data_IF_605649601799
#
_entry.id   IF_605649601799
#
_cell.length_a   1.000
_cell.length_b   1.000
_cell.length_c   1.000
_cell.angle_alpha   90.00
_cell.angle_beta   90.00
_cell.angle_gamma   90.00
#
_symmetry.space_group_name_H-M   'P 1'
#
loop_
_entity.id
_entity.type
_entity.pdbx_description
1 polymer ?
#
# COMPACT_ATOMS: atom_id res chain seq x y z
N UNK A 1 47.05 -22.40 30.31
CA UNK A 1 46.05 -23.58 30.08
C UNK A 1 44.79 -23.17 29.32
N UNK A 2 45.09 -21.81 28.99
CA UNK A 2 44.28 -20.85 27.43
C UNK A 2 45.09 -19.73 27.01
N UNK A 3 45.49 -20.31 26.19
CA UNK A 3 47.23 -19.33 25.84
C UNK A 3 46.75 -18.27 24.95
N UNK A 4 45.16 -18.40 24.34
CA UNK A 4 44.35 -17.51 23.62
C UNK A 4 43.90 -16.18 24.18
N UNK A 5 42.84 -17.02 25.67
CA UNK A 5 42.93 -15.93 26.41
C UNK A 5 43.86 -14.81 26.77
N UNK A 6 44.84 -15.66 27.42
CA UNK A 6 46.08 -14.96 28.20
C UNK A 6 47.05 -13.85 27.15
N UNK A 7 46.47 -14.07 25.55
CA UNK A 7 46.57 -13.11 24.99
C UNK A 7 46.16 -11.85 24.52
N UNK A 8 44.83 -11.94 25.20
CA UNK A 8 44.18 -10.97 25.58
C UNK A 8 44.12 -9.96 27.13
N UNK A 9 44.62 -10.30 27.82
CA UNK A 9 45.19 -9.77 28.91
C UNK A 9 45.92 -8.07 29.02
N UNK A 10 44.74 -7.16 29.20
CA UNK A 10 45.35 -5.62 28.73
C UNK A 10 46.69 -5.37 29.80
N UNK A 11 47.21 -4.78 29.24
CA UNK A 11 48.54 -3.47 29.61
C UNK A 11 47.78 -2.89 31.15
N UNK A 12 47.04 -2.74 30.70
CA UNK A 12 46.12 -2.17 32.54
C UNK A 12 46.36 -3.09 33.73
N UNK A 13 46.24 -4.11 33.51
CA UNK A 13 46.63 -4.88 35.06
C UNK A 13 48.09 -5.03 35.44
N UNK A 14 48.69 -4.20 34.96
CA UNK A 14 50.44 -4.51 35.42
C UNK A 14 50.23 -3.74 36.90
N UNK A 15 50.84 -4.43 37.68
CA UNK A 15 51.89 -5.27 37.57
C UNK A 15 51.54 -7.19 37.41
N UNK A 16 49.99 -7.02 37.75
CA UNK A 16 49.51 -8.79 37.69
C UNK A 16 49.21 -8.99 35.99
N UNK A 17 50.52 -10.27 36.25
CA UNK A 17 50.55 -10.82 34.63
C UNK A 17 49.28 -12.19 35.12
N UNK A 18 49.41 -12.71 33.10
CA UNK A 18 48.35 -13.70 33.31
C UNK A 18 48.67 -15.05 33.64
N UNK A 19 49.82 -15.53 34.20
CA UNK A 19 50.21 -16.35 34.23
C UNK A 19 50.62 -16.58 36.15
N UNK A 20 49.98 -15.30 36.91
CA UNK A 20 50.21 -15.23 38.20
C UNK A 20 48.81 -15.78 38.60
N UNK A 21 48.15 -15.87 37.89
CA UNK A 21 46.40 -16.32 37.84
C UNK A 21 45.79 -17.51 37.41
N UNK A 22 45.12 -17.64 38.30
CA UNK A 22 44.20 -19.29 37.95
C UNK A 22 42.73 -19.09 36.93
N UNK A 23 42.82 -20.30 36.08
CA UNK A 23 41.67 -19.88 35.17
C UNK A 23 40.68 -19.81 36.25
N UNK A 24 39.38 -19.88 35.53
CA UNK A 24 38.24 -19.79 36.94
C UNK A 24 37.93 -19.21 37.74
N UNK A 25 39.06 -18.03 37.81
CA UNK A 25 39.24 -17.12 39.27
C UNK A 25 37.80 -16.62 39.24
N UNK A 26 37.28 -16.00 40.43
CA UNK A 26 36.17 -15.16 40.63
C UNK A 26 36.96 -13.77 40.69
N UNK A 27 38.54 -13.61 40.20
CA UNK A 27 39.00 -12.00 40.41
C UNK A 27 38.54 -11.42 39.19
N UNK A 28 38.45 -9.99 39.00
CA UNK A 28 38.36 -9.14 37.42
C UNK A 28 40.11 -8.83 37.21
N UNK A 29 39.93 -9.10 35.87
CA UNK A 29 41.30 -8.34 35.16
C UNK A 29 40.60 -7.44 34.20
N UNK A 30 41.23 -6.41 33.20
CA UNK A 30 41.70 -6.06 31.98
C UNK A 30 41.64 -6.81 31.39
N UNK A 31 40.84 -6.61 29.82
CA UNK A 31 40.77 -7.96 28.51
C UNK A 31 40.88 -6.68 27.75
N UNK A 32 41.41 -7.07 26.65
CA UNK A 32 42.18 -6.37 25.56
C UNK A 32 41.56 -6.85 24.58
N UNK A 33 40.38 -7.54 23.98
CA UNK A 33 39.92 -8.55 22.55
C UNK A 33 40.92 -8.35 21.10
N UNK A 34 41.03 -8.72 20.55
CA UNK A 34 41.30 -9.14 19.17
C UNK A 34 40.30 -7.73 18.18
N UNK A 35 39.03 -7.83 18.44
CA UNK A 35 38.16 -6.41 18.22
C UNK A 35 39.00 -5.02 18.32
N UNK A 36 40.13 -4.95 19.47
CA UNK A 36 40.20 -3.65 19.64
C UNK A 36 39.45 -2.75 21.30
N UNK A 37 38.53 -3.64 21.70
CA UNK A 37 37.84 -3.07 22.74
C UNK A 37 38.51 -3.47 23.53
N UNK A 38 38.27 -2.62 24.86
CA UNK A 38 39.11 -3.22 26.54
C UNK A 38 38.19 -2.70 27.54
N UNK A 39 37.89 -4.15 28.10
CA UNK A 39 36.74 -4.20 29.09
C UNK A 39 37.13 -4.86 30.60
N UNK A 40 36.82 -4.59 31.56
CA UNK A 40 36.76 -5.23 32.88
C UNK A 40 35.80 -6.10 33.19
N UNK A 41 36.32 -7.48 33.18
CA UNK A 41 35.44 -8.97 33.68
C UNK A 41 36.01 -10.16 34.65
N UNK A 42 35.04 -10.48 35.10
CA UNK A 42 36.10 -12.13 35.71
C UNK A 42 36.67 -12.96 34.21
N UNK A 43 38.04 -13.04 35.10
CA UNK A 43 39.01 -14.27 34.76
C UNK A 43 38.03 -15.51 34.46
N UNK A 44 37.31 -15.84 35.67
CA UNK A 44 35.92 -17.02 34.99
C UNK A 44 35.11 -16.79 34.22
N UNK A 45 34.43 -15.69 33.83
CA UNK A 45 33.68 -15.40 32.71
C UNK A 45 34.64 -15.63 31.07
N UNK A 46 35.95 -15.35 31.12
CA UNK A 46 36.76 -15.33 29.83
C UNK A 46 36.96 -17.05 29.95
N UNK A 47 37.34 -17.58 31.26
CA UNK A 47 37.74 -18.63 30.38
C UNK A 47 36.25 -19.83 30.42
N UNK A 48 35.08 -19.85 30.71
CA UNK A 48 33.76 -19.78 30.42
C UNK A 48 33.60 -19.68 28.89
N UNK A 49 34.28 -19.36 28.17
CA UNK A 49 33.96 -18.44 26.51
C UNK A 49 33.49 -17.34 26.47
N UNK A 50 33.25 -16.44 27.65
CA UNK A 50 32.75 -14.76 27.23
C UNK A 50 33.79 -14.32 26.36
N UNK A 51 33.04 -13.66 25.16
CA UNK A 51 33.65 -12.67 24.16
C UNK A 51 33.93 -11.12 24.97
N UNK A 52 33.70 -10.21 23.87
CA UNK A 52 33.85 -9.27 24.75
C UNK A 52 32.75 -8.57 24.20
N UNK A 53 31.77 -8.02 25.43
CA UNK A 53 30.79 -7.66 25.96
C UNK A 53 30.16 -6.70 25.00
N UNK A 54 30.74 -5.47 24.61
CA UNK A 54 30.22 -4.88 23.33
C UNK A 54 30.14 -5.26 21.76
N UNK A 55 31.14 -6.39 21.53
CA UNK A 55 30.78 -7.19 19.92
C UNK A 55 29.54 -8.21 20.63
N UNK A 56 29.00 -8.24 21.77
CA UNK A 56 27.86 -9.49 21.94
C UNK A 56 26.64 -8.65 22.47
N UNK A 57 26.46 -7.21 22.16
CA UNK A 57 25.63 -6.25 22.77
C UNK A 57 25.02 -6.70 24.03
N UNK A 58 25.74 -6.80 25.02
CA UNK A 58 25.85 -7.20 26.51
C UNK A 58 26.46 -5.71 27.26
N UNK A 59 26.77 -4.57 26.22
CA UNK A 59 26.96 -3.50 27.05
C UNK A 59 27.35 -2.62 26.05
N UNK A 60 26.93 -1.14 25.93
CA UNK A 60 26.52 -0.59 25.18
C UNK A 60 27.74 0.60 25.39
N UNK A 61 27.97 0.71 23.88
CA UNK A 61 29.64 1.56 23.41
C UNK A 61 28.94 2.22 22.73
N UNK A 62 28.37 3.65 22.60
CA UNK A 62 28.26 4.53 22.09
C UNK A 62 29.24 4.55 20.89
N UNK A 63 28.77 5.16 19.53
CA UNK A 63 29.65 5.02 18.45
C UNK A 63 29.85 3.56 17.77
N UNK A 64 29.45 2.99 18.36
CA UNK A 64 29.92 1.53 17.93
C UNK A 64 28.24 0.52 17.79
N UNK A 65 27.64 -0.55 19.21
CA UNK A 65 27.02 -0.85 18.99
C UNK A 65 25.69 -0.53 19.73
N UNK A 66 25.59 0.55 19.31
CA UNK A 66 24.67 1.85 20.01
C UNK A 66 23.65 1.58 18.48
N UNK A 67 22.39 1.79 18.91
CA UNK A 67 21.36 1.71 17.50
C UNK A 67 21.58 2.67 16.92
N UNK A 68 21.75 4.07 17.18
CA UNK A 68 21.69 5.30 16.11
C UNK A 68 22.92 4.85 15.23
N UNK A 69 24.21 3.95 15.92
CA UNK A 69 25.38 4.09 14.85
C UNK A 69 25.21 2.90 13.78
N UNK A 70 24.31 1.72 14.04
CA UNK A 70 24.08 0.78 13.42
C UNK A 70 23.27 0.73 12.60
N UNK A 71 21.84 1.24 12.93
CA UNK A 71 21.38 1.69 12.04
C UNK A 71 20.71 3.26 11.82
N UNK A 72 21.71 4.01 11.37
CA UNK A 72 20.94 5.65 11.24
C UNK A 72 19.77 5.95 10.66
N UNK A 73 19.53 5.23 9.15
CA UNK A 73 18.31 5.62 8.65
C UNK A 73 17.11 5.67 9.88
N UNK A 74 17.14 4.29 10.61
CA UNK A 74 16.06 4.06 11.13
C UNK A 74 16.05 5.12 12.56
N UNK A 75 17.05 5.21 13.15
CA UNK A 75 17.20 6.60 14.05
C UNK A 75 16.76 7.70 13.66
N UNK A 76 16.59 8.47 12.84
CA UNK A 76 16.03 9.50 12.26
C UNK A 76 14.66 9.27 12.91
N UNK A 77 14.02 8.09 12.55
CA UNK A 77 12.53 7.55 12.90
C UNK A 77 11.82 7.73 14.71
N UNK A 78 13.68 7.87 15.45
CA UNK A 78 13.19 8.11 17.18
C UNK A 78 12.32 8.91 17.04
N UNK A 79 11.37 8.43 18.05
CA UNK A 79 10.47 9.46 18.99
C UNK A 79 11.30 10.38 19.79
N UNK A 80 10.37 11.61 19.75
CA UNK A 80 11.17 12.02 21.04
C UNK A 80 10.71 11.75 22.41
N UNK A 81 9.28 11.28 22.38
CA UNK A 81 8.42 10.49 23.60
C UNK A 81 9.30 9.28 23.97
N UNK A 82 10.37 8.90 23.52
CA UNK A 82 11.49 7.85 23.77
C UNK A 82 11.97 8.57 25.16
N UNK A 83 11.87 8.29 25.99
CA UNK A 83 12.93 8.88 27.81
C UNK A 83 14.13 8.69 27.48
N UNK A 84 14.55 7.57 26.62
CA UNK A 84 16.34 7.78 26.22
C UNK A 84 16.57 7.43 24.45
N UNK A 85 17.63 8.06 24.27
CA UNK A 85 18.05 8.04 22.90
C UNK A 85 18.58 6.87 21.86
N UNK A 86 18.20 7.32 20.91
CA UNK A 86 18.86 6.52 20.16
C UNK A 86 20.65 5.51 20.34
N UNK A 87 20.92 6.86 21.06
CA UNK A 87 22.48 6.43 20.93
C UNK A 87 22.44 5.54 22.09
N UNK A 88 21.62 5.72 22.76
CA UNK A 88 21.46 5.19 24.65
C UNK A 88 21.11 3.72 24.46
N UNK A 89 21.00 2.87 23.68
CA UNK A 89 20.71 1.59 23.68
C UNK A 89 21.33 1.33 22.49
N UNK A 90 21.06 -0.56 22.56
CA UNK A 90 21.41 -1.33 21.51
C UNK A 90 20.41 -2.10 20.86
N UNK A 91 20.32 -2.59 19.63
CA UNK A 91 19.92 -2.88 18.46
C UNK A 91 19.17 -3.71 19.30
N UNK A 92 19.91 -5.39 19.98
CA UNK A 92 18.73 -5.69 21.07
C UNK A 92 18.29 -5.87 21.98
N UNK A 93 18.38 -4.42 22.37
CA UNK A 93 17.69 -3.89 23.34
C UNK A 93 15.91 -4.44 23.27
N UNK A 94 15.45 -5.34 24.38
CA UNK A 94 14.03 -5.87 24.47
C UNK A 94 13.18 -4.20 25.15
N UNK A 95 11.95 -4.30 24.27
CA UNK A 95 11.42 -3.15 24.98
C UNK A 95 10.42 -2.36 23.69
N UNK A 96 9.33 -1.83 23.64
CA UNK A 96 8.23 -1.00 22.54
C UNK A 96 9.31 0.22 22.96
N UNK A 97 9.62 0.92 21.84
CA UNK A 97 9.97 2.31 21.44
C UNK A 97 9.19 3.02 20.64
N UNK A 98 9.02 4.14 21.03
CA UNK A 98 8.39 4.93 19.90
C UNK A 98 8.97 5.57 18.81
N UNK A 99 8.31 5.56 17.46
CA UNK A 99 8.50 5.74 16.32
C UNK A 99 7.90 6.96 15.85
N UNK A 100 8.27 8.06 14.72
CA UNK A 100 8.13 9.35 14.22
C UNK A 100 7.75 8.57 12.83
N UNK A 101 6.59 8.34 11.68
CA UNK A 101 6.95 7.95 10.56
C UNK A 101 6.83 9.32 9.56
N UNK A 102 8.09 8.93 8.92
CA UNK A 102 8.34 10.86 8.02
C UNK A 102 7.18 10.67 7.05
N UNK A 103 6.52 9.41 6.72
CA UNK A 103 5.39 9.80 5.45
C UNK A 103 4.31 9.78 6.31
N UNK A 104 3.58 9.59 6.67
CA UNK A 104 2.11 10.24 7.63
C UNK A 104 2.27 11.50 8.75
N UNK A 105 3.62 11.49 9.40
CA UNK A 105 3.79 12.24 10.60
C UNK A 105 3.07 11.71 12.60
N UNK A 106 2.67 10.43 11.88
CA UNK A 106 2.12 9.27 12.53
C UNK A 106 3.43 8.90 14.06
N UNK A 107 2.97 9.06 14.90
CA UNK A 107 3.96 8.26 16.02
C UNK A 107 3.34 7.49 16.31
N UNK A 108 3.93 5.77 16.95
CA UNK A 108 3.70 4.89 16.68
C UNK A 108 4.34 4.20 17.67
N UNK A 109 4.14 2.92 18.59
CA UNK A 109 5.27 2.27 19.22
C UNK A 109 5.73 0.48 18.57
N UNK A 110 6.69 0.15 18.59
CA UNK A 110 7.27 -1.11 17.98
C UNK A 110 8.97 -1.10 18.96
N UNK A 111 8.93 -2.46 18.51
CA UNK A 111 9.94 -3.64 18.51
C UNK A 111 11.42 -2.66 18.17
N UNK A 112 12.61 -2.79 18.24
CA UNK A 112 13.77 -2.15 17.97
C UNK A 112 13.91 -3.51 16.77
N UNK A 113 13.61 -4.64 17.24
CA UNK A 113 14.08 -5.97 16.30
C UNK A 113 12.76 -5.79 15.33
N UNK A 114 11.56 -5.18 15.41
CA UNK A 114 10.69 -5.86 14.20
C UNK A 114 11.07 -4.20 12.67
N UNK A 115 11.57 -3.60 13.63
CA UNK A 115 11.74 -2.18 13.02
C UNK A 115 13.18 -2.49 11.58
N UNK A 116 13.91 -3.37 12.33
CA UNK A 116 15.06 -3.85 11.75
C UNK A 116 14.29 -5.44 10.81
N UNK A 117 13.91 -5.72 10.70
CA UNK A 117 13.35 -6.72 10.38
C UNK A 117 11.90 -5.90 9.06
N UNK A 118 12.39 -4.83 9.04
CA UNK A 118 11.58 -3.98 7.97
C UNK A 118 9.97 -3.81 8.16
N UNK A 119 9.56 -3.53 9.64
CA UNK A 119 7.89 -3.95 10.11
C UNK A 119 7.73 -2.15 9.57
N UNK A 120 6.64 -1.94 8.69
CA UNK A 120 6.68 -0.74 8.36
C UNK A 120 5.17 0.43 9.68
N UNK A 121 5.46 1.66 9.26
CA UNK A 121 4.26 1.96 10.03
C UNK A 121 2.70 1.76 9.90
N UNK A 122 2.14 1.67 11.17
CA UNK A 122 0.51 0.29 10.97
C UNK A 122 0.03 1.67 10.93
N UNK A 123 -0.07 2.97 10.43
CA UNK A 123 -1.02 3.83 10.06
C UNK A 123 -0.53 3.73 8.27
N UNK A 124 0.20 4.28 7.73
CA UNK A 124 0.75 3.65 6.28
C UNK A 124 0.67 2.46 5.77
N UNK A 125 0.61 1.26 6.96
CA UNK A 125 -0.30 -0.02 6.05
C UNK A 125 -1.67 -0.09 6.20
N UNK A 126 -2.18 0.48 6.93
CA UNK A 126 -3.76 0.42 7.53
C UNK A 126 -4.09 -0.36 8.32
N UNK A 127 -3.02 -1.28 9.22
CA UNK A 127 -3.21 -2.03 9.85
C UNK A 127 -4.07 -1.15 11.55
N UNK A 128 -3.59 -0.20 11.63
CA UNK A 128 -4.45 0.71 12.61
C UNK A 128 -4.68 2.10 12.08
N UNK A 129 -5.88 2.34 12.48
CA UNK A 129 -6.60 3.83 11.83
C UNK A 129 -6.46 4.59 13.08
N UNK A 130 -6.37 5.47 12.45
CA UNK A 130 -6.22 7.16 13.72
C UNK A 130 -7.04 7.77 13.31
N UNK A 131 -8.40 8.65 13.11
CA UNK A 131 -9.26 9.16 12.64
C UNK A 131 -8.95 10.41 11.96
N UNK A 132 -7.89 11.19 12.54
CA UNK A 132 -7.37 12.27 12.28
C UNK A 132 -5.78 12.51 11.24
N UNK A 133 -5.56 10.93 10.96
CA UNK A 133 -4.37 10.89 10.29
C UNK A 133 -4.29 9.94 8.95
N UNK A 134 -5.15 8.67 8.84
CA UNK A 134 -5.31 8.37 7.90
C UNK A 134 -6.70 6.90 7.45
N UNK A 135 -7.29 7.64 8.35
CA UNK A 135 -9.11 6.99 8.12
C UNK A 135 -9.39 7.42 6.57
N UNK A 136 -10.73 7.13 6.02
CA UNK A 136 -10.82 7.31 4.66
C UNK A 136 -11.25 8.39 4.17
N UNK A 137 -12.10 9.13 5.36
CA UNK A 137 -12.47 10.73 5.76
C UNK A 137 -11.28 11.40 5.41
N UNK A 138 -10.27 11.21 5.96
CA UNK A 138 -9.37 11.91 6.19
C UNK A 138 -8.07 11.95 4.83
N UNK A 139 -7.82 10.89 4.31
CA UNK A 139 -7.10 10.76 3.12
C UNK A 139 -7.96 10.49 2.06
N UNK A 140 -9.58 10.54 1.65
CA UNK A 140 -10.18 10.23 -0.16
C UNK A 140 -11.54 11.20 0.65
N UNK A 141 -11.90 12.44 1.08
CA UNK A 141 -12.85 12.44 1.59
C UNK A 141 -14.02 12.86 0.50
N UNK A 142 -13.35 12.91 -0.77
CA UNK A 142 -14.67 12.67 -2.06
C UNK A 142 -15.25 11.19 -2.10
N UNK A 143 -14.11 10.52 -2.23
CA UNK A 143 -15.38 8.54 -1.73
C UNK A 143 -15.70 8.62 -0.28
N UNK A 144 -15.00 9.51 0.66
CA UNK A 144 -16.09 9.34 1.80
C UNK A 144 -17.05 10.05 2.23
N UNK A 145 -17.48 10.74 1.29
CA UNK A 145 -18.96 11.16 0.53
C UNK A 145 -20.17 10.58 0.04
N UNK A 146 -19.48 9.10 -0.71
CA UNK A 146 -19.94 8.51 -0.90
C UNK A 146 -20.26 7.42 -0.12
N UNK A 147 -20.22 7.47 1.57
CA UNK A 147 -20.56 6.57 2.63
C UNK A 147 -21.59 6.08 2.74
N UNK A 148 -22.48 5.13 2.57
CA UNK A 148 -23.99 5.20 3.03
C UNK A 148 -23.92 4.77 3.88
N UNK A 149 -24.45 6.13 5.18
CA UNK A 149 -24.03 5.56 6.82
C UNK A 149 -25.33 4.85 6.94
N UNK A 150 -26.58 4.72 6.27
CA UNK A 150 -28.02 4.26 6.56
C UNK A 150 -26.91 2.26 6.55
N UNK A 151 -26.71 2.04 5.82
CA UNK A 151 -26.53 0.69 5.74
C UNK A 151 -24.98 0.43 6.24
N UNK A 152 -24.28 1.15 6.49
CA UNK A 152 -23.50 0.50 7.09
C UNK A 152 -23.61 1.00 9.27
N UNK A 153 -24.49 1.45 9.06
CA UNK A 153 -24.81 1.39 9.95
C UNK A 153 -23.84 2.11 11.50
N UNK A 154 -23.10 1.24 12.00
CA UNK A 154 -21.99 1.51 13.10
C UNK A 154 -20.78 1.60 12.62
N UNK A 155 -20.33 1.44 11.75
CA UNK A 155 -18.98 1.85 10.98
C UNK A 155 -18.83 3.11 9.87
N UNK A 156 -17.87 4.08 10.58
CA UNK A 156 -17.99 5.34 9.92
C UNK A 156 -16.73 5.24 8.91
N UNK A 157 -16.77 6.06 8.10
CA UNK A 157 -15.40 6.33 6.88
C UNK A 157 -14.33 7.18 7.84
N UNK A 158 -14.64 7.49 9.52
CA UNK A 158 -13.65 7.89 9.85
C UNK A 158 -13.21 6.53 10.82
N UNK A 159 -13.54 5.57 10.90
CA UNK A 159 -13.09 4.50 11.77
C UNK A 159 -12.34 3.58 10.50
N UNK A 160 -12.39 3.47 9.10
CA UNK A 160 -11.57 2.50 8.58
C UNK A 160 -10.91 3.41 7.25
N UNK A 161 -9.53 2.46 7.28
CA UNK A 161 -8.66 3.37 6.45
C UNK A 161 -8.84 3.02 5.27
N UNK A 162 -8.17 3.87 4.07
CA UNK A 162 -8.41 3.57 2.74
C UNK A 162 -7.86 2.18 2.17
N UNK A 163 -7.05 1.91 2.86
CA UNK A 163 -6.36 0.45 2.15
C UNK A 163 -6.98 -0.94 2.74
N UNK A 164 -8.34 -0.33 3.78
CA UNK A 164 -9.22 -1.67 3.71
C UNK A 164 -9.85 -2.46 2.80
N UNK A 165 -9.78 -3.83 2.96
CA UNK A 165 -10.29 -5.00 1.95
C UNK A 165 -11.29 -5.35 2.26
N UNK A 166 -12.20 -4.60 3.12
CA UNK A 166 -13.40 -5.22 3.91
C UNK A 166 -14.57 -4.28 3.31
N UNK A 167 -15.44 -5.03 2.84
CA UNK A 167 -16.90 -4.80 1.98
C UNK A 167 -17.59 -4.01 2.63
N UNK A 168 -18.07 -2.01 2.00
CA UNK A 168 -19.14 -1.23 2.62
C UNK A 168 -20.45 -1.05 1.74
N UNK A 169 -20.94 -0.12 2.20
CA UNK A 169 -22.66 -0.10 1.38
C UNK A 169 -21.73 1.28 0.97
N UNK A 170 -22.15 1.76 -0.25
CA UNK A 170 -21.48 3.29 -1.21
C UNK A 170 -23.02 3.79 -1.67
N UNK A 171 -23.05 5.29 -1.59
CA UNK A 171 -24.20 5.84 -2.04
C UNK A 171 -23.73 6.73 -2.99
N UNK A 172 -23.54 7.12 -4.47
CA UNK A 172 -23.27 8.16 -5.01
C UNK A 172 -24.11 9.07 -5.29
N UNK A 173 -23.57 10.62 -5.33
CA UNK A 173 -24.77 11.18 -6.49
C UNK A 173 -25.65 10.82 -7.30
N UNK A 174 -25.11 10.25 -8.21
CA UNK A 174 -26.49 9.47 -9.27
C UNK A 174 -27.13 8.95 -8.48
N UNK A 175 -27.45 8.40 -7.20
CA UNK A 175 -28.52 7.59 -6.21
C UNK A 175 -28.63 6.33 -6.23
N UNK A 176 -27.55 5.63 -6.87
CA UNK A 176 -27.23 4.51 -6.97
C UNK A 176 -26.55 3.39 -5.34
N UNK A 177 -27.09 2.43 -5.28
CA UNK A 177 -26.28 2.30 -3.79
C UNK A 177 -25.38 0.75 -4.58
N UNK A 178 -24.23 -0.03 -3.66
CA UNK A 178 -23.68 -0.97 -4.16
C UNK A 178 -22.72 -1.29 -3.15
N UNK A 179 -22.35 -2.53 -3.23
CA UNK A 179 -21.15 -3.21 -2.35
C UNK A 179 -19.83 -2.83 -2.93
N UNK A 180 -18.49 -2.81 -2.39
CA UNK A 180 -17.07 -2.40 -2.57
C UNK A 180 -16.17 -2.67 -2.15
N UNK A 181 -15.23 -2.86 -2.11
CA UNK A 181 -14.06 -2.71 -0.98
C UNK A 181 -13.77 -1.70 -0.87
N UNK A 182 -12.95 -1.22 0.02
CA UNK A 182 -12.58 0.60 0.35
C UNK A 182 -11.80 0.28 -0.62
N UNK A 183 -10.56 -0.86 -0.43
CA UNK A 183 -9.42 -0.84 -1.63
C UNK A 183 -10.07 -0.65 -3.02
N UNK A 184 -10.43 -1.01 -3.67
CA UNK A 184 -11.38 -1.06 -4.92
C UNK A 184 -11.63 0.14 -5.25
N UNK A 185 -12.31 1.05 -4.38
CA UNK A 185 -12.41 2.31 -4.30
C UNK A 185 -11.72 3.41 -4.54
N UNK A 186 -10.11 3.53 -3.72
CA UNK A 186 -9.55 3.98 -3.38
C UNK A 186 -8.14 4.22 -4.02
N UNK A 187 -7.82 2.87 -4.12
CA UNK A 187 -6.63 2.83 -5.03
C UNK A 187 -6.69 2.24 -6.12
N UNK A 188 -8.19 1.13 -6.45
CA UNK A 188 -8.23 0.91 -8.01
C UNK A 188 -9.12 2.42 -8.63
N UNK A 189 -9.70 2.63 -7.86
CA UNK A 189 -10.48 3.56 -8.51
C UNK A 189 -12.07 3.28 -9.21
N UNK A 190 -11.95 2.22 -9.08
CA UNK A 190 -13.38 1.70 -9.43
C UNK A 190 -14.41 2.36 -9.26
N UNK A 191 -15.62 2.73 -10.18
CA UNK A 191 -16.76 3.87 -10.06
C UNK A 191 -17.80 2.71 -9.73
N UNK A 192 -18.80 3.86 -9.50
CA UNK A 192 -20.42 3.15 -9.32
C UNK A 192 -20.41 2.80 -10.83
N UNK A 193 -20.50 0.94 -10.19
CA UNK A 193 -20.76 -0.38 -11.76
C UNK A 193 -22.07 0.22 -12.14
N UNK A 194 -23.29 0.38 -11.85
CA UNK A 194 -24.28 0.79 -12.50
C UNK A 194 -24.37 2.19 -13.44
N UNK A 195 -23.82 3.01 -12.67
CA UNK A 195 -23.27 4.44 -13.98
C UNK A 195 -21.81 4.30 -14.92
N UNK A 196 -20.91 2.91 -14.51
CA UNK A 196 -20.00 3.08 -15.80
C UNK A 196 -20.91 2.12 -16.74
N UNK A 197 -21.90 0.72 -16.44
CA UNK A 197 -22.55 0.08 -17.02
C UNK A 197 -23.75 1.04 -18.19
N UNK A 198 -24.40 1.63 -17.39
CA UNK A 198 -25.26 3.04 -18.22
C UNK A 198 -24.44 3.84 -19.01
N UNK A 199 -22.88 4.43 -18.79
CA UNK A 199 -22.25 5.26 -19.40
C UNK A 199 -21.51 4.57 -20.85
N UNK A 200 -21.32 3.40 -20.53
CA UNK A 200 -20.50 2.50 -21.58
C UNK A 200 -21.75 2.15 -22.73
N UNK A 201 -23.37 2.14 -22.33
CA UNK A 201 -24.08 2.20 -23.46
C UNK A 201 -24.59 3.28 -23.98
N UNK A 202 -24.66 4.56 -22.99
CA UNK A 202 -25.25 5.41 -23.77
C UNK A 202 -23.99 6.48 -24.80
N UNK A 203 -22.44 6.14 -24.16
CA UNK A 203 -21.32 6.87 -24.98
C UNK A 203 -21.21 6.80 -26.35
N UNK A 204 -21.90 5.83 -26.95
CA UNK A 204 -22.06 5.73 -28.57
C UNK A 204 -22.93 6.72 -29.50
N UNK A 205 -24.02 6.76 -28.53
CA UNK A 205 -25.63 7.39 -29.15
C UNK A 205 -24.61 8.92 -28.59
N UNK A 206 -24.14 9.22 -27.53
CA UNK A 206 -24.02 10.35 -27.35
C UNK A 206 -22.78 11.62 -28.03
N UNK A 207 -21.95 10.31 -28.57
CA UNK A 207 -20.74 10.78 -29.56
C UNK A 207 -21.60 11.11 -31.01
N UNK A 208 -22.54 9.91 -31.21
CA UNK A 208 -22.98 10.54 -32.94
C UNK A 208 -23.96 11.59 -32.62
N UNK A 209 -24.46 11.86 -31.31
CA UNK A 209 -25.28 12.82 -31.25
C UNK A 209 -24.33 14.68 -31.47
N UNK A 210 -23.35 14.01 -31.10
CA UNK A 210 -22.69 15.32 -30.89
C UNK A 210 -21.84 15.80 -32.51
N UNK A 211 -21.04 14.20 -33.35
CA UNK A 211 -21.06 14.89 -34.61
C UNK A 211 -21.50 15.28 -35.19
N UNK A 212 -23.18 14.44 -35.56
CA UNK A 212 -24.06 14.86 -36.14
C UNK A 212 -24.55 16.13 -35.86
N UNK A 213 -24.86 16.79 -34.53
CA UNK A 213 -24.74 18.17 -33.78
C UNK A 213 -23.98 19.42 -35.05
N UNK A 214 -22.97 19.01 -34.73
CA UNK A 214 -21.50 19.61 -35.71
C UNK A 214 -21.73 20.23 -36.49
N UNK A 215 -22.68 19.00 -37.49
CA UNK A 215 -23.01 19.25 -39.36
C UNK A 215 -24.66 19.41 -39.53
N UNK A 216 -25.02 19.65 -38.23
CA UNK A 216 -26.75 19.44 -38.34
C UNK A 216 -27.51 18.46 -39.19
N UNK A 217 -26.63 17.07 -38.96
CA UNK A 217 -27.64 16.10 -39.68
C UNK A 217 -28.51 15.40 -38.63
N UNK A 218 -29.51 14.77 -38.54
CA UNK A 218 -30.78 14.01 -37.80
C UNK A 218 -30.14 12.59 -37.44
N UNK A 219 -29.91 12.65 -36.21
CA UNK A 219 -30.07 11.33 -35.98
C UNK A 219 -31.28 10.42 -35.52
N UNK A 220 -31.65 9.55 -35.87
CA UNK A 220 -32.67 8.82 -35.57
C UNK A 220 -32.38 7.16 -34.79
N UNK A 221 -32.70 7.30 -33.88
CA UNK A 221 -32.55 6.09 -32.50
C UNK A 221 -33.64 5.27 -33.09
N UNK A 222 -33.24 3.89 -32.70
CA UNK A 222 -34.03 2.57 -32.08
C UNK A 222 -35.66 2.59 -33.32
N UNK A 223 -35.26 3.25 -35.06
CA UNK A 223 -36.36 3.11 -35.63
C UNK A 223 -36.12 1.97 -36.52
N UNK A 224 -37.07 1.52 -37.25
CA UNK A 224 -37.90 0.98 -37.98
C UNK A 224 -38.32 1.41 -39.47
N UNK A 225 -38.09 2.52 -39.51
CA UNK A 225 -39.24 3.15 -40.57
C UNK A 225 -38.11 3.06 -42.45
N UNK A 226 -36.96 2.74 -41.80
CA UNK A 226 -36.17 2.57 -43.30
C UNK A 226 -36.42 1.09 -43.65
N UNK A 227 -36.29 -0.03 -42.62
CA UNK A 227 -35.81 -1.32 -43.11
C UNK A 227 -37.32 -2.40 -43.27
N UNK A 228 -37.95 -1.81 -41.84
CA UNK A 228 -39.01 -2.62 -41.35
C UNK A 228 -38.44 -3.62 -39.94
N UNK A 229 -37.06 -3.45 -39.80
CA UNK A 229 -35.93 -3.75 -38.66
C UNK A 229 -35.57 -2.64 -38.34
N UNK A 230 -35.89 -2.87 -36.43
CA UNK A 230 -35.38 -1.99 -36.04
C UNK A 230 -33.78 -2.07 -35.49
N UNK A 231 -32.93 0.08 -35.91
CA UNK A 231 -31.90 -0.18 -36.45
C UNK A 231 -31.84 0.77 -35.00
N UNK A 232 -30.37 0.31 -34.05
CA UNK A 232 -29.96 1.26 -33.14
C UNK A 232 -29.48 2.58 -33.41
N UNK A 233 -29.15 3.08 -34.41
CA UNK A 233 -28.97 4.30 -35.17
C UNK A 233 -28.85 4.44 -36.49
N UNK A 234 -29.34 5.52 -36.76
CA UNK A 234 -30.03 5.84 -38.51
C UNK A 234 -29.37 7.19 -38.76
N UNK A 235 -28.27 7.76 -39.28
CA UNK A 235 -28.70 9.12 -39.80
C UNK A 235 -29.28 9.25 -41.40
N UNK A 236 -29.78 9.74 -41.60
CA UNK A 236 -30.79 9.69 -43.18
C UNK A 236 -29.63 10.57 -44.07
N UNK A 237 -29.25 11.61 -43.76
CA UNK A 237 -28.46 12.31 -44.32
C UNK A 237 -26.96 11.77 -44.90
N UNK A 238 -26.52 10.76 -44.58
CA UNK A 238 -25.50 10.00 -44.81
C UNK A 238 -25.39 8.40 -45.64
N UNK A 239 -26.65 8.01 -44.90
CA UNK A 239 -27.58 6.74 -45.27
C UNK A 239 -27.04 5.74 -44.95
N UNK A 240 -26.54 6.21 -43.31
CA UNK A 240 -25.65 5.46 -42.84
C UNK A 240 -26.75 4.71 -41.80
N UNK A 241 -26.70 3.40 -41.01
CA UNK A 241 -26.77 2.47 -39.68
C UNK A 241 -25.91 2.57 -39.20
N UNK A 242 -25.51 2.83 -37.87
CA UNK A 242 -24.80 2.49 -36.45
C UNK A 242 -25.21 1.47 -35.53
N UNK A 243 -24.60 0.05 -35.38
CA UNK A 243 -25.30 -0.70 -33.96
C UNK A 243 -24.08 -1.11 -33.58
N UNK A 244 -24.10 -1.55 -32.50
CA UNK A 244 -23.47 -2.49 -31.78
C UNK A 244 -23.01 -3.65 -32.21
N UNK A 245 -21.58 -4.58 -32.09
CA UNK A 245 -21.04 -5.56 -32.45
C UNK A 245 -21.64 -6.38 -31.74
N UNK A 246 -22.38 -7.63 -31.82
CA UNK A 246 -22.75 -8.79 -31.23
C UNK A 246 -21.84 -9.58 -31.20
N UNK A 247 -21.19 -10.15 -29.78
CA UNK A 247 -20.34 -10.72 -29.15
C UNK A 247 -20.74 -12.16 -29.26
N UNK A 248 -21.58 -12.27 -30.55
CA UNK A 248 -22.34 -13.44 -30.33
C UNK A 248 -22.12 -13.64 -32.05
N UNK A 249 -21.13 -14.38 -32.48
CA UNK A 249 -20.67 -14.28 -34.03
C UNK A 249 -21.68 -15.37 -34.78
N UNK A 250 -22.61 -15.68 -34.10
CA UNK A 250 -23.77 -16.84 -34.25
C UNK A 250 -25.07 -15.46 -35.20
N UNK A 251 -25.19 -14.09 -34.54
CA UNK A 251 -25.66 -13.39 -34.78
C UNK A 251 -26.39 -13.23 -35.98
N UNK A 252 -27.69 -14.07 -35.64
CA UNK A 252 -29.14 -14.25 -37.48
C UNK A 252 -29.27 -12.59 -37.62
N UNK A 253 -29.70 -11.89 -36.62
CA UNK A 253 -30.15 -10.35 -36.98
C UNK A 253 -29.09 -9.56 -37.88
N UNK A 254 -28.20 -9.14 -36.74
CA UNK A 254 -27.05 -8.41 -37.67
C UNK A 254 -26.47 -9.09 -39.06
N UNK A 255 -26.83 -10.57 -39.45
CA UNK A 255 -26.51 -10.64 -40.93
C UNK A 255 -27.62 -9.95 -41.55
N UNK A 256 -29.12 -10.68 -41.14
CA UNK A 256 -29.85 -9.70 -41.86
C UNK A 256 -30.30 -8.32 -41.95
N UNK A 257 -29.80 -7.96 -41.08
CA UNK A 257 -30.05 -6.42 -40.76
C UNK A 257 -28.66 -5.24 -41.99
N UNK A 258 -27.93 -6.17 -41.96
CA UNK A 258 -26.40 -5.86 -43.04
C UNK A 258 -26.95 -6.38 -44.67
N UNK A 259 -27.70 -7.25 -44.65
CA UNK A 259 -28.30 -7.54 -46.34
C UNK A 259 -29.45 -6.87 -46.23
N UNK A 260 -30.25 -6.32 -46.19
CA UNK A 260 -31.38 -5.12 -46.22
C UNK A 260 -30.04 -3.85 -46.18
N UNK A 261 -29.65 -3.52 -45.25
CA UNK A 261 -28.62 -2.38 -45.57
C UNK A 261 -28.30 -2.13 -46.75
N UNK A 262 -27.83 -3.20 -47.42
CA UNK A 262 -26.76 -3.43 -49.09
C UNK A 262 -28.23 -3.26 -49.63
N UNK A 263 -29.25 -3.67 -49.27
CA UNK A 263 -30.55 -3.55 -50.48
C UNK A 263 -31.04 -2.33 -50.92
N UNK A 264 -31.00 -1.64 -49.92
CA UNK A 264 -31.25 -0.15 -49.78
C UNK A 264 -30.15 0.83 -49.80
N UNK A 265 -29.11 0.42 -50.58
CA UNK A 265 -28.05 0.94 -50.49
C UNK A 265 -27.61 2.06 -49.32
N UNK A 266 -28.14 1.32 -48.49
CA UNK A 266 -27.71 1.88 -46.81
C UNK A 266 -26.38 1.47 -46.07
N UNK A 267 -25.23 2.14 -45.67
CA UNK A 267 -24.25 2.20 -45.40
C UNK A 267 -24.30 1.68 -43.95
N UNK A 268 -23.73 0.30 -43.78
CA UNK A 268 -24.39 -0.76 -42.61
C UNK A 268 -22.58 -0.85 -41.44
N UNK A 269 -22.44 0.13 -40.34
CA UNK A 269 -21.54 -0.05 -39.64
C UNK A 269 -21.62 -0.85 -38.36
N UNK A 270 -20.55 -1.38 -37.85
CA UNK A 270 -20.31 -1.98 -36.48
C UNK A 270 -19.65 -1.35 -35.82
N UNK A 271 -19.55 -0.76 -34.68
CA UNK A 271 -19.15 -0.52 -34.04
C UNK A 271 -18.90 -1.67 -32.43
N UNK A 272 -17.48 -1.80 -31.85
CA UNK A 272 -16.78 -2.52 -30.93
C UNK A 272 -18.13 -1.71 -29.36
N UNK A 273 -17.97 -2.82 -28.66
CA UNK A 273 -18.92 -2.39 -27.36
C UNK A 273 -17.49 -1.42 -26.39
N UNK A 274 -17.63 -0.85 -25.75
CA UNK A 274 -17.02 -0.39 -24.64
C UNK A 274 -16.60 -0.84 -23.70
N UNK A 275 -15.38 -1.55 -23.36
CA UNK A 275 -15.67 -2.28 -22.22
C UNK A 275 -15.16 -1.29 -20.77
N UNK A 276 -14.83 -0.47 -21.11
CA UNK A 276 -14.81 0.81 -20.06
C UNK A 276 -15.42 2.16 -20.48
N UNK A 277 -15.00 3.25 -19.83
CA UNK A 277 -15.62 4.85 -19.57
C UNK A 277 -14.03 5.14 -19.98
N UNK A 278 -12.82 4.57 -19.78
CA UNK A 278 -11.39 4.53 -20.37
C UNK A 278 -11.17 4.17 -21.68
N UNK A 279 -12.02 3.40 -22.38
CA UNK A 279 -11.63 2.92 -23.57
C UNK A 279 -12.43 3.97 -24.58
N UNK A 280 -12.96 4.95 -24.61
CA UNK A 280 -13.93 5.76 -24.92
C UNK A 280 -13.00 7.06 -25.13
#
# INVERSE_FOLDING_TARGET
RFPEIAAEWSEKNYPLRPDEVTAFSNKKAWWKGKCGHEWYALISSRSDGHGCPYCEDHKLLKGFNDFASQYPQLAKEWSEKNKVGADAVTSSKAGLFWWHCPSCGGEYSAWISSRIDGSRCPYCTGRVVEENLNSLSKTHPAIAAEWNCEKNRTVTADQVSALSKQEYWWKSSCGHEWKAKIYDRTVRKVPCPKCEQEFVYVLPQLLVMLYTGQNHWKVEFDTDDLTGIRMEMYIPELNLAIEERSTDERNHEQKVKRYICELQDVRYILYEPFKSAEDA
#
